data_IF_893235250285
#
_entry.id   IF_893235250285
#
_cell.length_a   1.000
_cell.length_b   1.000
_cell.length_c   1.000
_cell.angle_alpha   90.00
_cell.angle_beta   90.00
_cell.angle_gamma   90.00
#
_symmetry.space_group_name_H-M   'P 1'
#
loop_
_entity.id
_entity.type
_entity.pdbx_description
1 polymer ?
#
# COMPACT_ATOMS: atom_id res chain seq x y z
N UNK A 1 13.97 -4.82 -17.59
CA UNK A 1 12.62 -4.60 -16.54
C UNK A 1 11.90 -4.10 -18.14
N UNK A 2 10.52 -4.36 -18.77
CA UNK A 2 9.90 -4.17 -19.39
C UNK A 2 9.18 -2.80 -18.85
N UNK A 3 8.59 -1.54 -19.90
CA UNK A 3 7.56 -0.28 -18.96
C UNK A 3 6.66 -1.05 -18.70
N UNK A 4 5.74 -1.96 -19.37
CA UNK A 4 4.75 -2.98 -18.68
C UNK A 4 4.64 -3.26 -17.51
N UNK A 5 5.63 -4.10 -16.93
CA UNK A 5 6.16 -4.17 -15.89
C UNK A 5 6.60 -3.65 -14.48
N UNK A 6 6.59 -2.63 -15.22
CA UNK A 6 7.40 -1.21 -14.00
C UNK A 6 5.90 -0.74 -13.55
N UNK A 7 4.78 -0.36 -14.78
CA UNK A 7 3.65 0.46 -14.66
C UNK A 7 3.23 -0.53 -13.08
N UNK A 8 2.73 -2.12 -13.96
CA UNK A 8 1.83 -3.24 -13.07
C UNK A 8 2.58 -3.32 -11.70
N UNK A 9 3.69 -3.06 -11.25
CA UNK A 9 4.60 -3.07 -9.91
C UNK A 9 4.23 -1.38 -9.47
N UNK A 10 3.93 -0.08 -9.71
CA UNK A 10 2.99 0.95 -9.57
C UNK A 10 2.04 0.44 -9.42
N UNK A 11 0.82 0.13 -9.99
CA UNK A 11 -0.42 -0.29 -9.88
C UNK A 11 -0.47 -0.96 -8.68
N UNK A 12 0.30 -2.34 -8.06
CA UNK A 12 0.14 -2.88 -7.22
C UNK A 12 0.01 -2.26 -6.06
N UNK A 13 1.68 -1.29 -5.99
CA UNK A 13 1.99 -0.20 -5.05
C UNK A 13 0.89 0.87 -4.59
N UNK A 14 0.19 1.56 -5.48
CA UNK A 14 -1.21 2.21 -5.74
C UNK A 14 -2.23 1.16 -4.87
N UNK A 15 -2.82 0.20 -5.58
CA UNK A 15 -3.87 -0.66 -5.22
C UNK A 15 -3.60 -0.59 -3.42
N UNK A 16 -2.46 -1.12 -3.32
CA UNK A 16 -1.76 -1.34 -2.08
C UNK A 16 -2.01 -0.56 -0.82
N UNK A 17 -1.68 0.74 -1.04
CA UNK A 17 -1.82 1.95 -0.13
C UNK A 17 -2.74 2.53 -0.02
N UNK A 18 -4.40 2.45 -1.27
CA UNK A 18 -5.09 2.87 -1.28
C UNK A 18 -6.14 1.97 -0.56
N UNK A 19 -6.00 0.43 -0.69
CA UNK A 19 -6.50 -0.30 0.25
C UNK A 19 -6.36 0.31 1.95
N UNK A 20 -4.67 0.25 2.24
CA UNK A 20 -4.31 0.68 3.45
C UNK A 20 -4.86 1.65 3.93
N UNK A 21 -5.18 2.58 3.29
CA UNK A 21 -6.02 4.28 3.74
C UNK A 21 -7.95 3.80 3.61
N UNK A 22 -8.09 2.67 3.17
CA UNK A 22 -9.54 2.42 3.02
C UNK A 22 -9.94 1.65 4.52
N UNK A 23 -8.55 0.89 4.46
CA UNK A 23 -8.99 -0.16 6.10
C UNK A 23 -8.51 0.69 7.41
N UNK A 24 -7.77 2.06 7.37
CA UNK A 24 -7.47 2.87 7.64
C UNK A 24 -8.98 3.55 8.76
N UNK A 25 -9.27 4.19 7.62
CA UNK A 25 -10.88 4.76 7.84
C UNK A 25 -11.78 3.74 8.52
N UNK A 26 -11.74 2.84 7.54
CA UNK A 26 -12.80 1.73 8.88
C UNK A 26 -12.71 1.25 9.79
N UNK A 27 -11.42 0.94 10.23
CA UNK A 27 -10.74 0.87 11.43
C UNK A 27 -11.53 1.45 12.49
N UNK A 28 -10.93 2.94 12.25
CA UNK A 28 -11.31 3.87 13.27
C UNK A 28 -13.10 4.21 13.37
N UNK A 29 -13.89 3.54 12.57
CA UNK A 29 -15.28 3.89 12.81
C UNK A 29 -16.01 2.83 13.38
N UNK A 30 -14.87 1.91 13.92
CA UNK A 30 -15.37 0.46 14.78
C UNK A 30 -15.61 0.69 16.20
N UNK A 31 -16.30 0.29 17.13
CA UNK A 31 -16.57 0.79 18.46
C UNK A 31 -15.19 -0.12 19.24
N UNK A 32 -14.74 0.30 20.46
CA UNK A 32 -13.90 -0.62 21.38
C UNK A 32 -14.09 -1.85 21.54
N UNK A 33 -13.86 -2.74 21.49
CA UNK A 33 -14.26 -4.06 21.89
C UNK A 33 -13.58 -5.18 20.99
N UNK A 34 -12.81 -6.37 21.82
CA UNK A 34 -12.36 -7.09 20.80
C UNK A 34 -13.65 -8.10 20.24
N UNK A 35 -14.26 -8.75 21.50
CA UNK A 35 -15.42 -9.60 20.94
C UNK A 35 -16.23 -9.03 20.06
N UNK A 36 -16.65 -7.70 19.93
CA UNK A 36 -17.59 -7.24 18.63
C UNK A 36 -16.60 -6.72 16.87
N UNK A 37 -15.38 -6.74 17.23
CA UNK A 37 -14.23 -6.34 16.56
C UNK A 37 -14.67 -7.12 14.96
N UNK A 38 -14.74 -8.55 14.89
CA UNK A 38 -14.96 -9.46 13.55
C UNK A 38 -16.08 -9.11 12.84
N UNK A 39 -17.17 -9.05 13.83
CA UNK A 39 -18.66 -9.46 13.20
C UNK A 39 -18.53 -7.65 12.87
N UNK A 40 -18.53 -6.82 13.31
CA UNK A 40 -18.44 -5.14 12.93
C UNK A 40 -17.30 -5.08 11.51
N UNK A 41 -16.11 -5.45 11.46
CA UNK A 41 -15.13 -5.50 10.48
C UNK A 41 -15.52 -5.76 9.06
N UNK A 42 -17.03 -7.00 9.48
CA UNK A 42 -17.17 -8.08 8.19
C UNK A 42 -18.24 -7.55 7.67
N UNK A 43 -18.76 -5.91 8.53
CA UNK A 43 -20.19 -5.48 7.74
C UNK A 43 -19.79 -4.14 7.51
N UNK A 44 -18.15 -3.70 7.37
CA UNK A 44 -17.88 -2.48 7.31
C UNK A 44 -17.42 -1.73 6.07
N UNK A 45 -18.32 -1.20 5.34
CA UNK A 45 -17.76 -1.00 3.69
C UNK A 45 -16.57 -0.85 3.23
N UNK A 46 -15.80 0.29 4.34
CA UNK A 46 -14.53 0.99 4.17
C UNK A 46 -13.24 -0.46 4.32
N UNK A 47 -13.63 -1.27 5.30
CA UNK A 47 -12.75 -2.57 5.59
C UNK A 47 -13.17 -3.66 4.70
N UNK A 48 -14.14 -4.12 3.70
CA UNK A 48 -14.45 -4.65 2.76
C UNK A 48 -13.53 -4.38 1.60
N UNK A 49 -13.80 -2.97 1.13
CA UNK A 49 -12.97 -2.14 0.28
C UNK A 49 -11.68 -2.32 0.02
N UNK A 50 -11.38 -1.76 1.55
CA UNK A 50 -9.90 -2.14 1.53
C UNK A 50 -9.22 -3.43 1.66
N UNK A 51 -9.95 -4.84 2.04
CA UNK A 51 -9.49 -5.88 1.78
C UNK A 51 -9.87 -6.30 0.21
N UNK A 52 -10.57 -5.89 -0.24
CA UNK A 52 -10.89 -6.15 -2.09
C UNK A 52 -9.45 -5.54 -2.54
N UNK A 53 -9.10 -4.41 -2.34
CA UNK A 53 -8.42 -3.49 -3.31
C UNK A 53 -7.00 -4.35 -3.13
N UNK A 54 -6.81 -4.47 -1.68
CA UNK A 54 -5.50 -6.02 -1.24
C UNK A 54 -5.47 -6.91 -2.37
N UNK A 55 -6.99 -7.53 -2.19
CA UNK A 55 -6.72 -8.77 -3.11
C UNK A 55 -6.64 -8.88 -4.43
N UNK A 56 -7.15 -7.49 -4.94
CA UNK A 56 -6.47 -7.53 -6.47
C UNK A 56 -4.91 -6.77 -6.28
N UNK A 57 -4.39 -6.55 -5.67
CA UNK A 57 -2.94 -5.85 -5.62
C UNK A 57 -2.30 -7.09 -5.74
N UNK A 58 -2.53 -8.10 -5.14
CA UNK A 58 -1.99 -9.53 -4.91
C UNK A 58 -2.35 -10.24 -5.85
N UNK A 59 -3.33 -10.25 -6.86
CA UNK A 59 -3.19 -10.89 -7.94
C UNK A 59 -2.77 -10.24 -8.86
N UNK A 60 -2.26 -8.98 -9.46
CA UNK A 60 -1.15 -8.29 -10.13
C UNK A 60 0.21 -8.61 -9.56
N UNK A 61 0.06 -8.75 -8.02
CA UNK A 61 1.56 -8.99 -7.82
C UNK A 61 2.25 -10.48 -7.64
N UNK A 62 1.34 -11.21 -7.81
CA UNK A 62 1.34 -12.60 -8.30
C UNK A 62 1.43 -12.80 -9.76
N UNK A 63 0.94 -12.13 -10.52
CA UNK A 63 1.28 -12.29 -11.69
C UNK A 63 2.90 -11.27 -11.99
N UNK A 64 2.68 -10.80 -11.23
CA UNK A 64 4.29 -9.82 -11.85
C UNK A 64 5.52 -10.69 -11.30
N UNK A 65 5.45 -11.53 -10.22
CA UNK A 65 6.44 -12.45 -9.72
C UNK A 65 6.88 -13.50 -10.34
N UNK A 66 5.70 -13.93 -10.95
CA UNK A 66 6.14 -14.86 -12.04
C UNK A 66 6.83 -14.22 -13.40
N UNK A 67 7.19 -13.52 -13.71
CA UNK A 67 7.73 -12.99 -14.72
C UNK A 67 9.06 -11.87 -14.39
N UNK A 68 8.90 -11.29 -13.45
CA UNK A 68 10.31 -10.40 -12.96
C UNK A 68 10.96 -11.19 -11.68
N UNK A 69 11.87 -11.20 -11.79
CA UNK A 69 12.76 -11.59 -10.40
C UNK A 69 12.19 -11.02 -9.15
N UNK A 70 11.88 -11.46 -8.33
CA UNK A 70 11.84 -10.96 -6.44
C UNK A 70 12.56 -9.81 -6.27
N UNK A 71 14.02 -10.21 -6.47
CA UNK A 71 14.87 -9.29 -5.99
C UNK A 71 14.93 -8.34 -6.80
N UNK A 72 14.30 -7.98 -7.73
CA UNK A 72 14.03 -6.98 -8.59
C UNK A 72 12.34 -6.22 -8.17
N UNK A 73 11.72 -6.78 -8.06
CA UNK A 73 10.02 -6.55 -7.78
C UNK A 73 9.98 -6.29 -6.30
N UNK A 74 10.83 -6.28 -5.74
CA UNK A 74 10.53 -6.02 -4.03
C UNK A 74 11.09 -4.61 -3.94
N UNK A 75 12.09 -4.19 -4.64
CA UNK A 75 12.54 -2.74 -4.43
C UNK A 75 11.51 -1.77 -4.80
N UNK A 76 11.07 -1.92 -6.34
CA UNK A 76 10.11 -1.17 -6.32
C UNK A 76 8.48 -1.37 -5.38
N UNK A 77 8.04 -2.33 -4.86
CA UNK A 77 6.73 -2.18 -3.32
C UNK A 77 7.22 -1.17 -2.93
N UNK A 78 8.69 -1.06 -2.07
CA UNK A 78 9.19 0.16 -1.44
C UNK A 78 8.42 1.50 -1.74
N UNK A 79 7.81 1.35 -2.82
CA UNK A 79 7.06 3.12 -3.24
C UNK A 79 5.89 3.15 -2.35
N UNK A 80 5.17 2.00 -1.29
CA UNK A 80 3.79 2.08 -0.73
C UNK A 80 4.84 2.64 0.36
N UNK A 81 5.86 2.45 0.93
CA UNK A 81 6.04 2.99 2.28
C UNK A 81 6.25 5.05 2.08
N UNK A 82 6.80 5.30 0.59
CA UNK A 82 6.00 6.63 0.25
C UNK A 82 4.65 6.97 0.00
N UNK A 83 3.84 6.12 -0.72
CA UNK A 83 2.59 6.30 -1.45
C UNK A 83 1.65 6.65 0.14
N UNK A 84 1.69 5.53 0.98
CA UNK A 84 0.93 5.23 2.06
C UNK A 84 0.94 6.68 2.89
N UNK A 85 2.29 6.91 3.34
CA UNK A 85 2.11 8.50 4.18
C UNK A 85 1.54 9.34 3.20
N UNK A 86 1.97 9.84 2.44
CA UNK A 86 1.46 10.94 1.49
C UNK A 86 0.03 10.84 1.09
N UNK A 87 -0.72 9.57 0.91
CA UNK A 87 -2.00 9.38 0.80
C UNK A 87 -3.22 9.24 1.78
N UNK A 88 -2.34 9.13 3.37
CA UNK A 88 -2.82 9.22 4.69
C UNK A 88 -3.02 10.84 4.55
N UNK A 89 -1.58 11.58 4.84
CA UNK A 89 -1.71 13.10 4.79
C UNK A 89 -2.88 13.59 4.26
N UNK A 90 -3.09 13.15 2.46
CA UNK A 90 -3.87 13.86 1.78
C UNK A 90 -5.65 13.68 2.31
N UNK A 91 -5.68 11.99 2.43
CA UNK A 91 -7.21 11.74 2.75
C UNK A 91 -7.75 11.98 4.01
N UNK A 92 -6.69 11.57 5.24
CA UNK A 92 -7.32 11.22 6.46
C UNK A 92 -7.05 12.55 6.82
N UNK A 93 -5.86 13.24 6.21
CA UNK A 93 -5.54 14.42 7.05
C UNK A 93 -4.01 14.48 8.05
N UNK A 94 -4.06 13.19 8.07
CA UNK A 94 -2.57 12.72 9.44
C UNK A 94 -1.46 14.08 8.89
N UNK A 95 -0.47 14.29 10.19
CA UNK A 95 0.76 14.74 10.02
C UNK A 95 1.92 13.54 9.26
N UNK A 96 2.23 14.28 8.63
CA UNK A 96 3.66 13.31 8.18
C UNK A 96 4.52 13.78 8.57
N UNK A 97 5.52 13.35 9.50
CA UNK A 97 6.72 13.62 10.31
C UNK A 97 7.82 14.27 9.19
N UNK A 98 8.56 14.98 9.65
CA UNK A 98 10.13 15.20 8.81
C UNK A 98 10.79 14.46 8.65
N UNK A 99 10.68 13.15 9.33
CA UNK A 99 11.45 12.47 9.75
C UNK A 99 11.11 11.28 8.39
N UNK A 100 9.41 11.13 8.40
CA UNK A 100 9.02 10.16 7.17
C UNK A 100 9.49 10.77 6.18
N UNK A 101 9.24 12.16 5.78
CA UNK A 101 9.81 12.81 4.34
C UNK A 101 10.99 12.49 4.34
N UNK A 102 12.57 12.15 4.81
CA UNK A 102 13.74 12.22 4.52
C UNK A 102 13.38 10.54 4.27
N UNK A 103 12.99 10.18 5.41
CA UNK A 103 13.05 8.81 5.23
C UNK A 103 12.45 8.33 3.66
N UNK A 104 11.21 8.83 3.40
CA UNK A 104 10.88 8.51 1.66
C UNK A 104 11.63 8.61 0.89
N UNK A 105 12.48 10.20 0.47
CA UNK A 105 13.85 10.07 0.12
C UNK A 105 14.86 9.39 0.31
N UNK A 106 15.26 8.49 1.09
CA UNK A 106 16.34 7.26 1.29
C UNK A 106 15.40 6.11 0.69
N UNK A 107 13.96 6.12 0.59
CA UNK A 107 13.64 4.64 -0.19
C UNK A 107 13.65 4.67 -1.06
N UNK A 108 13.46 5.84 -2.04
CA UNK A 108 13.63 6.34 -3.18
C UNK A 108 14.74 6.38 -4.02
N UNK A 109 15.34 6.59 -2.98
CA UNK A 109 16.99 6.84 -3.59
C UNK A 109 17.58 5.04 -3.37
N UNK A 110 17.31 4.23 -2.54
CA UNK A 110 17.27 2.42 -2.89
C UNK A 110 16.25 2.09 -3.71
N UNK A 111 15.54 2.65 -4.16
CA UNK A 111 14.64 2.06 -5.28
C UNK A 111 15.60 1.90 -6.44
N UNK A 112 15.96 3.45 -6.72
CA UNK A 112 16.65 3.88 -7.81
C UNK A 112 18.05 2.64 -7.69
N UNK A 113 18.67 2.88 -6.74
CA UNK A 113 20.15 2.04 -6.41
C UNK A 113 19.61 0.49 -6.95
N UNK A 114 18.45 -0.06 -6.77
CA UNK A 114 18.12 -1.52 -6.49
C UNK A 114 18.28 -1.70 -8.42
N UNK A 115 17.95 -0.53 -9.26
CA UNK A 115 17.72 -0.84 -10.98
C UNK A 115 19.09 -0.24 -11.39
N UNK A 116 19.58 0.79 -10.33
CA UNK A 116 20.71 1.33 -11.52
C UNK A 116 21.45 -0.08 -11.85
#
# INVERSE_FOLDING_TARGET
MTLKHFLTLVMVATLTSLGQISLKYGAESLAEGFNQFIPAALQNIWIITGLGLYAIAMIFWIQTIRVVPLNVAIPISGLTFVMIPFLSSLILGEEVSKSNFIGSGFIIMGIYLSYA
#
